data_IF_158638190496
#
_entry.id   IF_158638190496
#
_cell.length_a   1.000
_cell.length_b   1.000
_cell.length_c   1.000
_cell.angle_alpha   90.00
_cell.angle_beta   90.00
_cell.angle_gamma   90.00
#
_symmetry.space_group_name_H-M   'P 1'
#
loop_
_entity.id
_entity.type
_entity.pdbx_description
1 polymer ?
#
# COMPACT_ATOMS: atom_id res chain seq x y z
N UNK A 1 -11.15 5.05 17.39
CA UNK A 1 -10.84 6.06 18.24
C UNK A 1 -9.63 5.53 18.86
N UNK A 2 -9.44 4.08 19.36
CA UNK A 2 -7.93 4.04 20.21
C UNK A 2 -6.70 4.51 19.15
N UNK A 3 -6.86 3.56 17.42
CA UNK A 3 -5.70 4.28 17.09
C UNK A 3 -5.58 5.54 17.24
N UNK A 4 -6.15 6.68 16.73
CA UNK A 4 -5.95 7.98 16.78
C UNK A 4 -5.55 8.59 17.86
N UNK A 5 -6.25 7.80 19.31
CA UNK A 5 -5.53 8.56 20.22
C UNK A 5 -3.93 7.26 20.40
N UNK A 6 -3.29 6.30 20.26
CA UNK A 6 -2.25 6.28 19.74
C UNK A 6 -1.38 7.48 19.18
N UNK A 7 -2.19 7.89 18.10
CA UNK A 7 -1.33 8.91 17.35
C UNK A 7 -1.46 10.18 17.61
N UNK A 8 -2.39 10.53 18.34
CA UNK A 8 -2.19 12.05 19.09
C UNK A 8 -1.56 11.70 20.38
N UNK A 9 -1.16 11.19 21.04
CA UNK A 9 -0.48 10.75 22.47
C UNK A 9 1.31 10.68 21.78
N UNK A 10 0.93 10.27 20.79
CA UNK A 10 2.66 10.02 20.00
C UNK A 10 2.99 11.40 19.19
N UNK A 11 1.58 12.38 19.13
CA UNK A 11 2.53 13.55 18.67
C UNK A 11 2.00 13.45 16.89
N UNK A 12 2.03 12.25 16.55
CA UNK A 12 1.05 12.21 14.87
C UNK A 12 -0.08 12.77 14.60
N UNK A 13 -0.53 13.07 15.53
CA UNK A 13 -1.99 13.69 15.31
C UNK A 13 -1.96 15.16 15.77
N UNK A 14 -2.89 16.02 14.89
CA UNK A 14 -2.95 16.99 15.13
C UNK A 14 -4.71 17.32 15.84
N UNK A 15 -4.87 17.62 17.14
CA UNK A 15 -5.66 17.38 17.78
C UNK A 15 -6.60 18.38 17.87
N UNK A 16 -6.33 19.60 17.63
CA UNK A 16 -6.91 20.96 17.35
C UNK A 16 -8.04 21.14 16.62
N UNK A 17 -7.81 19.92 15.65
CA UNK A 17 -8.81 20.06 14.57
C UNK A 17 -10.23 19.41 14.53
N UNK A 18 -11.01 20.38 14.35
CA UNK A 18 -12.89 20.08 14.68
C UNK A 18 -13.31 19.20 14.02
N UNK A 19 -13.98 18.59 14.15
CA UNK A 19 -15.09 17.64 14.04
C UNK A 19 -16.32 17.56 13.73
N UNK A 20 -17.28 16.36 13.10
CA UNK A 20 -18.65 16.91 12.93
C UNK A 20 -19.16 17.05 13.94
N UNK A 21 -18.58 16.39 15.43
CA UNK A 21 -19.36 16.33 17.05
C UNK A 21 -19.33 17.53 17.24
N UNK A 22 -18.50 19.09 16.56
CA UNK A 22 -18.79 20.27 16.92
C UNK A 22 -17.57 20.34 18.13
N UNK A 23 -16.93 19.60 18.33
CA UNK A 23 -15.33 19.11 19.37
C UNK A 23 -14.40 19.07 18.63
N UNK A 24 -12.57 19.07 19.18
CA UNK A 24 -11.82 19.27 18.48
C UNK A 24 -11.60 17.56 18.56
N UNK A 25 -10.37 16.96 17.63
CA UNK A 25 -10.14 15.89 18.09
C UNK A 25 -9.59 15.39 19.04
N UNK A 26 -9.28 15.93 20.47
CA UNK A 26 -8.29 15.51 21.45
C UNK A 26 -9.25 15.56 22.19
N UNK A 27 -10.73 16.95 22.10
CA UNK A 27 -11.38 16.39 22.89
C UNK A 27 -12.77 15.05 22.93
N UNK A 28 -12.84 14.44 21.57
CA UNK A 28 -13.66 13.42 20.99
C UNK A 28 -12.81 12.20 21.58
N UNK A 29 -11.57 12.09 21.65
CA UNK A 29 -10.50 11.33 22.47
C UNK A 29 -10.30 10.91 24.14
N UNK A 30 -10.52 12.47 24.61
CA UNK A 30 -10.23 12.30 26.15
C UNK A 30 -10.39 10.82 26.98
N UNK A 31 -11.66 10.12 26.52
CA UNK A 31 -11.50 9.42 27.78
C UNK A 31 -11.33 7.79 26.70
N UNK A 32 -10.62 8.23 25.77
CA UNK A 32 -9.95 6.82 25.58
C UNK A 32 -8.88 6.15 25.54
N UNK A 33 -8.71 5.24 26.20
CA UNK A 33 -7.22 4.59 26.50
C UNK A 33 -7.17 3.31 25.76
N UNK A 34 -5.26 3.38 25.46
CA UNK A 34 -5.00 1.69 24.78
C UNK A 34 -5.47 0.33 25.83
N UNK A 35 -5.98 -0.38 25.14
CA UNK A 35 -5.93 -1.90 25.77
C UNK A 35 -4.77 -2.21 25.68
N UNK A 36 -3.65 -3.25 26.59
CA UNK A 36 -2.64 -3.64 26.71
C UNK A 36 -3.02 -5.24 26.18
N UNK A 37 -3.71 -6.08 26.73
CA UNK A 37 -4.34 -6.95 26.34
C UNK A 37 -4.59 -7.74 25.04
N UNK A 38 -4.74 -6.26 23.98
CA UNK A 38 -4.88 -6.65 22.53
C UNK A 38 -3.68 -6.70 21.97
N UNK A 39 -3.36 -7.64 20.53
CA UNK A 39 -2.70 -8.10 20.12
C UNK A 39 -2.86 -7.29 18.53
N UNK A 40 -3.40 -6.60 18.05
CA UNK A 40 -4.23 -5.95 16.96
C UNK A 40 -3.08 -5.33 16.52
N UNK A 41 -3.12 -4.15 17.43
CA UNK A 41 -2.36 -2.31 17.16
C UNK A 41 -1.45 -2.78 18.38
N UNK A 42 0.12 -2.25 17.71
CA UNK A 42 1.25 -1.59 18.77
C UNK A 42 1.22 -0.44 19.23
N UNK A 43 1.88 -0.18 20.57
CA UNK A 43 2.12 1.48 21.25
C UNK A 43 2.73 1.84 19.87
N UNK A 44 2.59 3.24 20.00
CA UNK A 44 3.61 4.36 19.16
C UNK A 44 4.97 3.87 19.30
N UNK A 45 5.57 3.46 20.70
CA UNK A 45 7.15 3.62 21.20
C UNK A 45 7.46 2.09 20.86
N UNK A 46 6.76 0.90 20.06
CA UNK A 46 7.02 -0.35 19.79
C UNK A 46 6.28 -0.25 18.30
N UNK A 47 6.55 0.45 16.87
CA UNK A 47 5.93 0.00 16.01
C UNK A 47 6.21 -1.63 15.10
N UNK A 48 5.41 -1.56 14.07
CA UNK A 48 5.78 -2.90 13.02
C UNK A 48 7.32 -2.47 12.20
N UNK A 49 7.18 -1.41 11.58
CA UNK A 49 8.37 -0.81 11.74
C UNK A 49 8.38 0.71 11.54
N UNK A 50 9.58 1.10 11.38
CA UNK A 50 9.80 2.63 11.66
C UNK A 50 9.25 3.97 11.06
N UNK A 51 8.84 3.27 9.82
CA UNK A 51 8.44 4.19 8.50
C UNK A 51 6.93 3.68 8.15
N UNK A 52 5.67 4.79 7.86
CA UNK A 52 4.54 4.22 7.12
C UNK A 52 5.06 3.54 6.16
N UNK A 53 3.95 2.34 5.75
CA UNK A 53 3.71 0.93 4.78
C UNK A 53 3.96 1.48 3.36
N UNK A 54 3.25 2.53 2.97
CA UNK A 54 3.42 2.93 1.90
C UNK A 54 4.36 4.36 1.30
N UNK A 55 4.73 4.27 0.42
CA UNK A 55 5.69 5.27 0.12
C UNK A 55 6.01 5.61 -1.50
N UNK A 56 6.19 6.68 -1.60
CA UNK A 56 6.18 7.55 -3.13
C UNK A 56 7.52 7.12 -3.64
N UNK A 57 7.35 6.73 -5.11
CA UNK A 57 8.76 6.73 -6.23
C UNK A 57 9.10 7.73 -6.97
N UNK A 58 9.80 7.62 -7.51
CA UNK A 58 10.31 8.64 -8.59
C UNK A 58 11.30 7.98 -9.61
N UNK A 59 11.55 8.56 -10.67
CA UNK A 59 12.50 8.00 -11.86
C UNK A 59 12.23 8.47 -13.16
N UNK A 60 13.28 7.53 -14.04
CA UNK A 60 12.51 7.33 -15.36
C UNK A 60 11.25 7.40 -16.14
N UNK A 61 10.64 6.26 -15.32
CA UNK A 61 9.81 5.42 -15.33
C UNK A 61 8.30 6.15 -14.64
N UNK A 62 8.64 6.79 -13.72
CA UNK A 62 7.57 7.55 -12.99
C UNK A 62 7.86 8.98 -12.15
N UNK A 63 8.28 10.10 -13.65
CA UNK A 63 8.58 11.05 -13.54
C UNK A 63 8.06 12.10 -12.32
N UNK A 64 6.93 12.08 -12.34
CA UNK A 64 5.69 12.61 -11.49
C UNK A 64 5.24 11.73 -10.42
N UNK A 65 5.91 10.85 -10.25
CA UNK A 65 5.58 9.64 -9.15
C UNK A 65 4.77 8.99 -9.37
N UNK A 66 5.23 7.80 -8.07
CA UNK A 66 3.99 6.07 -8.59
C UNK A 66 4.27 6.28 -6.57
N UNK A 67 3.01 5.00 -6.52
CA UNK A 67 2.58 4.49 -4.93
C UNK A 67 3.00 3.43 -5.28
N UNK A 68 3.58 2.88 -4.01
CA UNK A 68 3.64 1.30 -3.56
C UNK A 68 4.04 1.21 -2.06
N UNK A 69 3.25 -0.03 -1.78
CA UNK A 69 2.84 -0.71 -0.38
C UNK A 69 4.32 -1.54 -0.31
N UNK A 70 5.08 -1.18 1.11
CA UNK A 70 6.59 -1.73 1.40
C UNK A 70 6.12 -2.56 2.64
N UNK A 71 5.04 -2.27 2.89
CA UNK A 71 4.33 -2.79 4.43
C UNK A 71 4.35 -4.31 3.98
N UNK A 72 4.99 -5.53 4.41
CA UNK A 72 5.21 -6.86 4.03
C UNK A 72 6.32 -7.08 2.97
N UNK A 73 6.66 -6.61 2.84
CA UNK A 73 8.24 -6.36 1.89
C UNK A 73 9.17 -7.32 2.55
N UNK A 74 9.59 -8.44 2.24
CA UNK A 74 11.31 -8.19 2.73
C UNK A 74 12.25 -8.23 2.07
N UNK A 75 12.42 -7.53 0.94
CA UNK A 75 13.45 -7.01 -1.05
C UNK A 75 12.59 -5.68 -0.70
N UNK A 76 13.23 -4.71 -0.57
CA UNK A 76 12.96 -2.91 -1.22
C UNK A 76 13.40 -2.85 -2.71
N UNK A 77 14.11 -3.80 -3.10
CA UNK A 77 14.72 -3.37 -4.63
C UNK A 77 14.75 -4.88 -5.26
N UNK A 78 13.99 -4.62 -6.37
CA UNK A 78 13.99 -5.36 -7.42
C UNK A 78 14.82 -4.97 -9.11
N UNK A 79 14.85 -5.75 -9.33
CA UNK A 79 15.83 -5.90 -11.32
C UNK A 79 15.74 -6.53 -12.17
N UNK A 80 14.82 -6.51 -13.59
CA UNK A 80 15.25 -7.47 -14.18
C UNK A 80 14.55 -7.59 -15.45
N UNK A 81 14.26 -8.40 -16.38
CA UNK A 81 14.61 -7.86 -17.90
C UNK A 81 12.44 -6.88 -17.59
N UNK A 82 12.36 -6.70 -18.28
CA UNK A 82 10.58 -6.06 -18.81
C UNK A 82 9.79 -6.56 -19.65
N UNK A 83 8.84 -7.17 -19.50
CA UNK A 83 7.54 -7.98 -19.68
C UNK A 83 6.32 -7.05 -19.80
N UNK A 84 6.55 -6.54 -20.68
CA UNK A 84 5.22 -5.50 -21.12
C UNK A 84 4.41 -5.96 -21.44
N UNK A 85 2.51 -5.32 -21.02
CA UNK A 85 1.57 -6.09 -21.52
C UNK A 85 0.60 -4.52 -21.21
N UNK A 86 0.09 -4.27 -22.74
CA UNK A 86 -0.72 -3.46 -22.46
C UNK A 86 -2.48 -3.34 -22.31
N UNK A 87 -2.68 -4.28 -21.43
CA UNK A 87 -4.26 -4.79 -20.92
C UNK A 87 -3.91 -5.19 -19.50
N UNK A 88 -4.82 -5.74 -18.35
CA UNK A 88 -4.91 -6.88 -17.41
C UNK A 88 -4.84 -7.85 -17.92
N UNK A 89 -5.58 -8.19 -18.92
CA UNK A 89 -5.70 -9.68 -19.42
C UNK A 89 -4.65 -10.18 -19.66
N UNK A 90 -4.47 -9.46 -21.12
CA UNK A 90 -3.04 -10.57 -21.56
C UNK A 90 -1.74 -10.27 -20.64
N UNK A 91 -1.66 -9.85 -19.17
CA UNK A 91 -0.99 -9.73 -18.31
C UNK A 91 -1.29 -11.02 -17.77
N UNK A 92 -2.48 -10.81 -16.85
CA UNK A 92 -3.31 -12.48 -16.97
C UNK A 92 -3.26 -13.46 -17.20
N UNK A 93 -3.74 -13.65 -18.50
CA UNK A 93 -3.60 -14.55 -19.50
C UNK A 93 -1.96 -15.50 -19.16
N UNK A 94 -1.11 -14.84 -19.36
CA UNK A 94 0.48 -14.50 -19.60
C UNK A 94 0.69 -15.37 -17.97
N UNK A 95 0.18 -14.76 -16.61
CA UNK A 95 0.80 -15.61 -15.57
C UNK A 95 0.02 -16.97 -15.48
N UNK A 96 -1.46 -16.79 -16.05
CA UNK A 96 -2.43 -18.32 -16.18
C UNK A 96 -1.61 -19.68 -16.70
N UNK A 97 -1.10 -18.96 -17.75
CA UNK A 97 0.43 -19.75 -18.84
C UNK A 97 1.23 -20.57 -18.52
N UNK A 98 1.61 -19.17 -17.00
CA UNK A 98 2.94 -19.56 -16.64
C UNK A 98 4.09 -19.24 -17.67
N UNK A 99 3.89 -18.81 -18.70
CA UNK A 99 4.93 -18.05 -19.49
C UNK A 99 6.11 -16.71 -19.15
N UNK A 100 5.79 -16.01 -17.85
CA UNK A 100 6.90 -14.83 -17.38
C UNK A 100 7.62 -16.20 -16.62
N UNK A 101 8.57 -15.41 -17.14
CA UNK A 101 10.31 -16.16 -16.19
C UNK A 101 10.41 -15.48 -14.95
N UNK A 102 11.06 -15.74 -13.92
CA UNK A 102 11.39 -15.42 -12.42
C UNK A 102 12.44 -14.35 -12.29
N UNK A 103 11.60 -12.99 -12.19
CA UNK A 103 12.82 -12.08 -11.76
C UNK A 103 12.03 -11.11 -12.92
N UNK A 104 11.22 -11.84 -13.86
CA UNK A 104 10.50 -10.58 -14.71
C UNK A 104 10.13 -9.34 -14.42
N UNK A 105 10.14 -8.07 -14.84
CA UNK A 105 9.66 -7.25 -14.54
C UNK A 105 8.37 -6.68 -15.54
N UNK A 106 7.11 -6.89 -14.18
CA UNK A 106 5.74 -7.01 -15.17
C UNK A 106 5.24 -6.01 -15.35
N UNK A 107 5.08 -5.34 -16.62
CA UNK A 107 4.30 -4.18 -17.18
C UNK A 107 3.40 -3.55 -17.28
N UNK A 108 2.02 -3.23 -16.27
CA UNK A 108 0.62 -3.35 -17.54
C UNK A 108 0.65 -2.03 -17.76
N UNK A 109 0.08 -1.35 -18.99
CA UNK A 109 0.20 0.20 -19.46
C UNK A 109 -1.02 0.48 -19.57
N UNK A 110 -1.41 1.38 -20.42
CA UNK A 110 -2.70 1.68 -20.65
C UNK A 110 -3.82 1.99 -20.14
N UNK A 111 -3.85 1.56 -18.45
CA UNK A 111 -4.87 1.21 -17.21
C UNK A 111 -4.67 2.65 -16.29
N UNK A 112 -4.19 3.81 -17.29
CA UNK A 112 -4.38 4.75 -16.34
C UNK A 112 -5.79 5.33 -16.25
N UNK A 113 -6.33 6.17 -15.63
CA UNK A 113 -7.64 7.33 -15.38
C UNK A 113 -8.29 7.54 -17.09
N UNK A 114 -7.35 8.01 -18.04
CA UNK A 114 -7.83 8.20 -19.53
C UNK A 114 -7.01 6.43 -20.22
N UNK A 115 -6.48 5.68 -20.23
CA UNK A 115 -6.15 4.80 -20.89
C UNK A 115 -7.00 3.65 -20.82
N UNK A 116 -7.43 3.77 -19.55
CA UNK A 116 -7.88 2.18 -19.43
C UNK A 116 -9.68 2.25 -19.60
N UNK A 117 -10.25 3.76 -20.17
CA UNK A 117 -10.64 4.39 -18.58
C UNK A 117 -10.55 4.71 -17.28
N UNK A 118 -10.66 4.93 -15.79
CA UNK A 118 -11.38 5.31 -14.79
C UNK A 118 -10.23 4.21 -13.52
N UNK A 119 -9.17 3.85 -14.25
CA UNK A 119 -8.10 3.63 -13.18
C UNK A 119 -8.54 1.99 -12.86
N UNK A 120 -8.89 1.43 -13.20
CA UNK A 120 -9.64 0.31 -12.72
C UNK A 120 -8.14 -0.05 -11.92
N UNK A 121 -9.12 -0.90 -10.89
CA UNK A 121 -7.92 -1.76 -9.58
C UNK A 121 -7.87 -3.35 -10.41
N UNK A 122 -6.56 -3.75 -10.11
CA UNK A 122 -6.12 -5.18 -10.96
C UNK A 122 -5.68 -5.81 -10.04
N UNK A 123 -6.59 -6.84 -9.22
CA UNK A 123 -6.67 -7.59 -8.20
C UNK A 123 -6.03 -8.96 -8.75
N UNK A 124 -6.51 -8.75 -9.84
CA UNK A 124 -6.60 -10.69 -10.35
C UNK A 124 -5.12 -10.99 -10.76
N UNK A 125 -4.53 -10.08 -11.18
CA UNK A 125 -3.18 -10.57 -12.02
C UNK A 125 -2.02 -10.73 -10.73
N UNK A 126 -2.51 -9.86 -9.57
CA UNK A 126 -1.12 -9.94 -8.55
C UNK A 126 -1.77 -11.12 -7.57
N UNK A 127 -2.91 -11.56 -7.54
CA UNK A 127 -3.36 -12.58 -6.82
C UNK A 127 -3.13 -14.18 -7.47
N UNK A 128 -3.14 -14.03 -8.58
CA UNK A 128 -2.77 -15.38 -9.16
C UNK A 128 -0.94 -15.37 -9.50
N UNK A 129 -0.58 -14.63 -9.50
CA UNK A 129 0.96 -14.52 -9.33
C UNK A 129 1.54 -14.93 -7.64
N UNK A 130 1.07 -14.52 -6.92
CA UNK A 130 1.06 -14.70 -5.79
C UNK A 130 0.35 -16.37 -5.13
N UNK A 131 -0.48 -16.81 -6.02
CA UNK A 131 -0.95 -18.20 -5.44
C UNK A 131 -0.07 -18.76 -6.25
N UNK A 132 0.92 -18.63 -7.38
CA UNK A 132 1.66 -19.30 -7.75
C UNK A 132 2.78 -19.57 -7.12
N UNK A 133 3.53 -19.17 -6.23
CA UNK A 133 4.53 -18.63 -5.74
C UNK A 133 5.32 -17.85 -6.48
N UNK A 134 5.41 -17.04 -7.23
CA UNK A 134 5.99 -16.09 -7.96
C UNK A 134 5.93 -14.48 -7.52
N UNK A 135 5.65 -14.40 -6.28
CA UNK A 135 5.75 -13.21 -5.37
C UNK A 135 7.03 -12.30 -5.20
N UNK A 136 8.30 -13.38 -5.52
CA UNK A 136 9.62 -12.93 -4.95
C UNK A 136 10.61 -12.40 -5.95
#
# INVERSE_FOLDING_TARGET
>A
PMLMKTLLDGGFLHGDCMTVTGRTIAENLRDVSFNPAQKVMRPASNPITATGGVVGLKGNLAPDGAIVKVAGLSHLTHTGPARVFDCEEDAFAAVQARTLKRGEVIVIRYEGPKGGPGMREMLSTTAALYGQGESE
#
